data_IF_211761389436
#
_entry.id   IF_211761389436
#
_cell.length_a   1.000
_cell.length_b   1.000
_cell.length_c   1.000
_cell.angle_alpha   90.00
_cell.angle_beta   90.00
_cell.angle_gamma   90.00
#
_symmetry.space_group_name_H-M   'P 1'
#
loop_
_entity.id
_entity.type
_entity.pdbx_description
1 polymer ?
#
# COMPACT_ATOMS: atom_id res chain seq x y z
N UNK A 1 -24.01 1.77 -2.35
CA UNK A 1 -23.43 2.25 -0.91
C UNK A 1 -21.94 1.50 -1.09
N UNK A 2 -20.56 1.86 -0.35
CA UNK A 2 -19.85 1.21 0.12
C UNK A 2 -20.14 0.61 1.60
N UNK A 3 -19.93 -0.71 1.52
CA UNK A 3 -19.93 -1.64 2.88
C UNK A 3 -18.87 -2.33 3.34
N UNK A 4 -18.32 -2.40 4.33
CA UNK A 4 -17.46 -3.13 5.24
C UNK A 4 -18.24 -4.45 5.92
N UNK A 5 -18.33 -5.29 5.51
CA UNK A 5 -18.68 -6.44 6.25
C UNK A 5 -17.85 -7.33 6.69
N UNK A 6 -17.49 -7.07 8.28
CA UNK A 6 -16.98 -8.30 8.98
C UNK A 6 -17.34 -9.72 9.38
N UNK A 7 -16.48 -10.62 8.01
CA UNK A 7 -16.87 -11.87 7.91
C UNK A 7 -16.67 -12.76 9.47
N UNK A 8 -15.02 -12.24 10.02
CA UNK A 8 -15.07 -13.24 11.05
C UNK A 8 -13.80 -12.66 11.88
N UNK A 9 -13.52 -13.39 13.07
CA UNK A 9 -12.00 -12.17 13.32
C UNK A 9 -11.26 -13.35 14.37
N UNK A 10 -9.79 -13.12 14.38
CA UNK A 10 -8.92 -13.84 15.38
C UNK A 10 -8.36 -13.25 16.03
N UNK A 11 -8.61 -12.66 17.20
CA UNK A 11 -7.76 -11.48 18.32
C UNK A 11 -7.90 -10.20 17.49
N UNK A 12 -7.50 -9.60 16.80
CA UNK A 12 -7.74 -8.33 16.66
C UNK A 12 -7.36 -8.77 14.69
N UNK A 13 -6.91 -9.61 14.19
CA UNK A 13 -7.28 -9.40 12.83
C UNK A 13 -8.33 -10.17 12.19
N UNK A 14 -8.98 -9.69 10.89
CA UNK A 14 -10.20 -9.38 10.51
C UNK A 14 -10.12 -10.50 9.36
N UNK A 15 -11.25 -10.89 9.12
CA UNK A 15 -11.68 -10.69 7.46
C UNK A 15 -12.48 -10.65 7.37
N UNK A 16 -12.76 -10.00 6.25
CA UNK A 16 -13.83 -8.83 5.62
C UNK A 16 -14.15 -9.13 4.46
N UNK A 17 -15.46 -8.18 3.70
CA UNK A 17 -15.38 -7.73 2.31
C UNK A 17 -16.13 -6.89 2.11
N UNK A 18 -15.00 -5.88 1.30
CA UNK A 18 -15.04 -4.39 1.60
C UNK A 18 -16.28 -4.27 -0.08
N UNK A 19 -17.35 -3.66 0.00
CA UNK A 19 -18.03 -3.89 -1.51
C UNK A 19 -17.61 -2.03 -1.85
N UNK A 20 -17.80 -2.32 -3.28
CA UNK A 20 -16.88 -1.15 -4.02
C UNK A 20 -18.37 -1.08 -5.18
N UNK A 21 -17.66 0.05 -5.74
CA UNK A 21 -18.67 0.37 -7.28
C UNK A 21 -17.93 -0.59 -8.37
N UNK A 22 -16.78 -0.94 -8.08
CA UNK A 22 -15.87 -1.48 -8.99
C UNK A 22 -15.63 -2.67 -8.49
N UNK A 23 -16.58 -3.89 -8.00
CA UNK A 23 -16.11 -4.54 -7.24
C UNK A 23 -16.12 -5.39 -5.48
N UNK A 24 -15.99 -6.20 -5.17
CA UNK A 24 -15.91 -6.49 -3.81
C UNK A 24 -14.46 -6.34 -3.55
N UNK A 25 -13.79 -6.12 -2.48
CA UNK A 25 -12.30 -5.99 -2.23
C UNK A 25 -12.45 -7.47 -0.89
N UNK A 26 -11.79 -8.45 -0.90
CA UNK A 26 -11.42 -9.70 0.11
C UNK A 26 -10.23 -9.23 0.80
N UNK A 27 -10.65 -8.57 2.33
CA UNK A 27 -9.68 -8.50 2.97
C UNK A 27 -9.24 -9.55 3.92
N UNK A 28 -8.22 -9.64 4.26
CA UNK A 28 -6.98 -8.46 4.44
C UNK A 28 -6.11 -8.75 2.64
N UNK A 29 -5.85 -7.58 2.20
CA UNK A 29 -6.00 -7.47 0.90
C UNK A 29 -4.22 -7.07 0.79
N UNK A 30 -3.02 -7.16 -0.20
CA UNK A 30 -1.98 -6.28 -0.88
C UNK A 30 -2.55 -5.32 -1.97
N UNK A 31 -2.06 -3.91 -2.23
CA UNK A 31 -2.87 -3.41 -3.30
C UNK A 31 -1.29 -3.07 -4.09
N UNK A 32 -1.47 -3.64 -5.12
CA UNK A 32 -0.28 -3.64 -6.20
C UNK A 32 0.13 -2.12 -6.70
N UNK A 33 1.55 -1.81 -6.35
CA UNK A 33 1.74 0.00 -6.42
C UNK A 33 1.76 -0.36 -8.13
N UNK A 34 0.94 0.70 -9.06
CA UNK A 34 1.26 0.92 -10.37
C UNK A 34 1.29 2.56 -10.50
N UNK A 35 2.23 3.42 -9.99
CA UNK A 35 3.00 4.57 -9.75
C UNK A 35 2.20 5.81 -10.45
N UNK A 36 2.36 5.55 -11.76
CA UNK A 36 1.75 6.14 -13.35
C UNK A 36 0.60 5.35 -13.60
N UNK A 37 -0.01 4.77 -13.25
CA UNK A 37 -1.24 3.89 -13.95
C UNK A 37 -0.67 2.58 -15.00
N UNK A 38 0.56 1.97 -13.89
CA UNK A 38 1.55 0.80 -14.46
C UNK A 38 2.48 0.73 -13.52
N UNK A 39 2.45 -0.57 -13.24
CA UNK A 39 3.41 -1.22 -12.50
C UNK A 39 5.15 -1.43 -13.13
N UNK A 40 5.51 -1.14 -12.40
CA UNK A 40 7.29 -0.45 -12.88
C UNK A 40 7.82 -2.01 -13.16
N UNK A 41 8.06 -2.19 -14.46
CA UNK A 41 9.09 -3.86 -14.38
C UNK A 41 7.97 -4.48 -15.69
N UNK A 42 7.00 -3.29 -16.54
CA UNK A 42 6.56 -3.90 -17.31
C UNK A 42 5.55 -5.07 -17.40
N UNK A 43 4.78 -4.98 -16.37
CA UNK A 43 3.50 -5.55 -15.58
C UNK A 43 2.30 -4.63 -16.26
N UNK A 44 1.49 -5.75 -17.32
CA UNK A 44 0.43 -5.21 -17.86
C UNK A 44 -1.15 -5.07 -16.96
N UNK A 45 -1.88 -4.36 -17.24
CA UNK A 45 -3.17 -5.09 -16.64
C UNK A 45 -3.80 -6.47 -16.31
N UNK A 46 -3.54 -7.08 -17.56
CA UNK A 46 -3.81 -8.64 -18.22
C UNK A 46 -3.35 -9.46 -17.28
N UNK A 47 -1.29 -9.04 -16.84
CA UNK A 47 -0.89 -9.93 -16.03
C UNK A 47 -1.33 -9.39 -14.50
N UNK A 48 -1.83 -8.42 -13.85
CA UNK A 48 -2.26 -8.12 -12.92
C UNK A 48 -3.69 -8.91 -12.44
N UNK A 49 -4.48 -8.95 -13.53
CA UNK A 49 -5.59 -10.03 -13.55
C UNK A 49 -5.14 -11.51 -13.32
N UNK A 50 -4.45 -11.91 -13.95
CA UNK A 50 -3.61 -13.17 -13.79
C UNK A 50 -2.96 -13.40 -12.78
N UNK A 51 -2.46 -12.60 -12.01
CA UNK A 51 -2.14 -12.67 -11.01
C UNK A 51 -2.59 -12.65 -9.68
N UNK A 52 -4.35 -12.39 -9.95
CA UNK A 52 -5.38 -12.20 -9.01
C UNK A 52 -5.33 -10.92 -7.95
N UNK A 53 -4.68 -9.82 -8.94
CA UNK A 53 -4.48 -8.43 -8.32
C UNK A 53 -6.10 -8.15 -7.87
N UNK A 54 -6.60 -7.70 -7.14
CA UNK A 54 -7.75 -7.19 -6.30
C UNK A 54 -7.90 -5.84 -6.36
N UNK A 55 -6.43 -4.97 -5.90
CA UNK A 55 -6.49 -3.35 -5.82
C UNK A 55 -5.47 -2.87 -6.26
N UNK A 56 -5.41 -2.28 -7.73
CA UNK A 56 -4.27 -1.29 -7.82
C UNK A 56 -3.92 -0.06 -6.84
N UNK A 57 -2.37 0.30 -6.39
CA UNK A 57 -2.26 1.67 -6.36
C UNK A 57 -1.98 2.22 -7.65
N UNK A 58 -2.63 3.79 -7.77
CA UNK A 58 -1.89 4.91 -8.51
C UNK A 58 -1.67 6.31 -7.55
N UNK A 59 -0.42 6.78 -7.90
CA UNK A 59 0.37 8.32 -7.64
C UNK A 59 -0.59 8.83 -8.04
N UNK A 60 -1.16 9.88 -7.22
CA UNK A 60 -1.55 10.94 -7.77
C UNK A 60 -0.88 12.09 -8.16
N UNK A 61 -0.01 12.45 -7.06
CA UNK A 61 0.83 13.48 -7.80
C UNK A 61 1.82 13.09 -9.33
N UNK A 62 2.37 11.53 -9.30
CA UNK A 62 2.93 11.64 -10.70
C UNK A 62 1.84 11.56 -12.00
N UNK A 63 0.63 11.33 -11.52
CA UNK A 63 -0.58 11.19 -12.37
C UNK A 63 -0.79 12.75 -12.83
N UNK A 64 -1.01 13.64 -11.79
CA UNK A 64 -0.90 14.94 -11.91
C UNK A 64 -0.03 15.94 -12.81
N UNK A 65 1.17 15.51 -12.60
CA UNK A 65 2.25 16.23 -13.78
C UNK A 65 2.33 15.60 -14.91
N UNK A 66 2.31 14.14 -15.02
CA UNK A 66 2.30 13.43 -16.51
C UNK A 66 1.32 12.49 -16.55
N UNK A 67 0.38 12.11 -17.21
CA UNK A 67 0.04 12.80 -18.42
C UNK A 67 -0.53 14.14 -17.86
N UNK A 68 -1.17 13.95 -16.61
CA UNK A 68 -2.09 15.19 -16.00
C UNK A 68 -3.52 14.79 -16.11
N UNK A 69 -4.50 15.19 -14.68
CA UNK A 69 -5.26 14.47 -14.06
C UNK A 69 -6.36 14.80 -15.41
N UNK A 70 -6.84 16.14 -15.59
CA UNK A 70 -7.59 16.74 -16.65
C UNK A 70 -7.27 15.56 -17.95
N UNK A 71 -6.53 15.03 -19.08
CA UNK A 71 -6.13 14.42 -19.49
C UNK A 71 -6.72 13.37 -19.55
N UNK A 72 -6.61 12.81 -18.38
CA UNK A 72 -7.15 11.32 -17.73
C UNK A 72 -8.83 11.32 -17.39
N UNK A 73 -9.51 12.50 -16.90
CA UNK A 73 -10.88 12.85 -16.57
C UNK A 73 -11.37 12.29 -18.04
N UNK A 74 -11.05 13.84 -18.96
CA UNK A 74 -11.33 13.19 -20.88
C UNK A 74 -11.48 12.15 -21.33
N UNK A 75 -10.39 11.62 -20.77
CA UNK A 75 -10.44 9.53 -21.15
C UNK A 75 -11.44 8.78 -20.67
N UNK A 76 -11.83 9.60 -19.38
CA UNK A 76 -12.83 8.65 -18.49
C UNK A 76 -12.44 7.90 -17.74
N UNK A 77 -11.34 8.30 -17.10
CA UNK A 77 -10.80 7.80 -15.56
C UNK A 77 -9.50 7.15 -16.17
N UNK A 78 -8.79 6.78 -14.66
CA UNK A 78 -7.88 6.20 -14.95
C UNK A 78 -8.49 4.29 -15.11
N UNK A 79 -9.75 4.17 -14.68
CA UNK A 79 -10.38 2.43 -15.03
C UNK A 79 -10.32 2.65 -16.75
N UNK A 80 -10.45 3.28 -17.56
CA UNK A 80 -10.64 3.50 -19.00
C UNK A 80 -9.20 3.80 -19.35
N UNK A 81 -8.64 4.69 -18.56
CA UNK A 81 -7.41 4.75 -19.64
C UNK A 81 -6.29 4.15 -19.50
N UNK A 82 -6.66 3.08 -17.93
CA UNK A 82 -5.10 2.08 -17.81
C UNK A 82 -5.87 0.37 -18.39
N UNK A 83 -7.61 0.60 -19.13
CA UNK A 83 -8.20 -0.90 -19.25
C UNK A 83 -8.08 -1.76 -17.94
N UNK A 84 -8.27 -1.33 -16.32
CA UNK A 84 -8.51 -2.06 -15.07
C UNK A 84 -9.93 -1.84 -14.86
N UNK A 85 -10.52 -3.10 -14.52
CA UNK A 85 -11.82 -2.92 -13.91
C UNK A 85 -12.30 -2.75 -12.96
N UNK A 86 -11.47 -3.61 -12.00
CA UNK A 86 -11.53 -3.45 -10.50
C UNK A 86 -11.04 -2.62 -9.54
N UNK A 87 -11.17 -2.42 -8.01
CA UNK A 87 -10.52 -0.95 -7.36
C UNK A 87 -9.46 -0.55 -7.67
N UNK A 88 -9.57 0.41 -7.69
CA UNK A 88 -7.98 1.64 -7.41
C UNK A 88 -8.34 2.29 -6.46
N UNK A 89 -6.76 2.29 -5.78
CA UNK A 89 -6.51 3.62 -4.83
C UNK A 89 -6.26 4.39 -5.40
N UNK A 90 -6.32 6.19 -5.03
CA UNK A 90 -4.96 6.77 -5.55
C UNK A 90 -4.69 7.37 -3.92
N UNK A 91 -3.14 7.55 -3.86
CA UNK A 91 -2.67 8.17 -2.90
C UNK A 91 -3.35 9.63 -2.83
N UNK A 92 -2.85 10.21 -1.53
CA UNK A 92 -2.84 11.91 -1.40
C UNK A 92 -2.16 13.07 -2.10
N UNK A 93 -0.94 12.11 -2.50
CA UNK A 93 0.05 13.02 -3.31
C UNK A 93 1.43 13.73 -1.84
N UNK A 94 0.64 13.61 -0.89
CA UNK A 94 1.31 14.46 0.17
C UNK A 94 2.68 13.86 -0.04
N UNK A 95 2.66 12.14 0.61
CA UNK A 95 4.03 11.66 0.61
C UNK A 95 5.15 12.62 -0.45
N UNK A 96 4.90 12.15 -1.38
CA UNK A 96 5.44 12.41 -2.87
C UNK A 96 6.18 13.73 -2.64
N UNK A 97 5.27 14.79 -2.40
CA UNK A 97 5.63 16.14 -2.34
C UNK A 97 6.41 16.18 -1.06
N UNK A 98 6.12 15.42 -0.02
CA UNK A 98 7.42 15.34 1.19
C UNK A 98 8.54 14.89 1.04
N UNK A 99 8.59 13.59 0.17
CA UNK A 99 9.75 13.21 -0.06
C UNK A 99 10.70 13.23 -1.47
N UNK A 100 10.02 14.35 -2.42
CA UNK A 100 10.64 14.63 -3.54
C UNK A 100 11.15 16.07 -3.42
N UNK A 101 10.22 16.94 -3.14
CA UNK A 101 10.84 18.25 -3.21
C UNK A 101 11.59 18.55 -2.01
N UNK A 102 12.72 19.04 -2.10
CA UNK A 102 14.03 19.64 -1.63
C UNK A 102 13.40 21.10 -1.05
N UNK A 103 12.75 21.50 -1.74
CA UNK A 103 12.60 22.99 -1.29
C UNK A 103 11.32 22.89 -1.39
N UNK A 104 10.47 22.96 -0.11
CA UNK A 104 8.83 22.71 -0.11
C UNK A 104 8.66 23.83 1.01
N UNK A 105 7.11 24.96 0.82
CA UNK A 105 7.01 25.67 1.79
C UNK A 105 5.52 24.91 2.39
N UNK A 106 5.20 24.42 3.52
CA UNK A 106 3.93 23.93 3.85
C UNK A 106 3.54 25.77 4.98
N UNK A 107 2.19 25.81 4.51
CA UNK A 107 1.10 26.60 5.21
C UNK A 107 0.17 26.15 5.64
N UNK A 108 -1.11 26.72 6.07
CA UNK A 108 -2.34 26.03 6.20
C UNK A 108 -3.08 25.92 4.96
N UNK A 109 -3.22 26.71 4.22
CA UNK A 109 -3.59 26.18 2.56
C UNK A 109 -3.02 25.07 2.28
N UNK A 110 -1.88 24.98 2.08
CA UNK A 110 -1.82 24.06 1.67
C UNK A 110 0.03 23.51 0.90
N UNK A 111 0.86 22.78 0.42
CA UNK A 111 2.19 23.31 -0.02
C UNK A 111 2.55 23.57 -1.47
N UNK A 112 3.35 24.38 -1.35
CA UNK A 112 3.53 24.92 -2.66
C UNK A 112 5.48 24.36 -2.76
N UNK A 113 5.48 23.72 -3.75
CA UNK A 113 7.00 23.00 -4.07
C UNK A 113 6.61 23.24 -5.79
N UNK A 114 8.19 22.45 -6.16
CA UNK A 114 8.82 22.93 -7.29
C UNK A 114 8.27 20.81 -8.42
N UNK A 115 7.83 20.70 -9.22
CA UNK A 115 8.09 19.57 -10.34
C UNK A 115 9.53 19.37 -10.14
N UNK A 116 9.49 17.74 -9.78
CA UNK A 116 10.83 17.03 -10.19
C UNK A 116 11.15 16.72 -11.53
N UNK A 117 10.01 17.07 -12.07
CA UNK A 117 10.47 16.94 -14.02
C UNK A 117 10.58 17.85 -14.57
N UNK A 118 10.34 18.94 -14.54
CA UNK A 118 10.95 19.87 -14.93
C UNK A 118 11.18 21.53 -14.16
N UNK A 119 10.52 21.00 -12.81
CA UNK A 119 11.02 22.35 -12.11
C UNK A 119 9.74 23.46 -11.87
N UNK A 120 8.50 23.31 -12.51
CA UNK A 120 7.57 24.26 -12.63
C UNK A 120 6.92 24.22 -11.39
N UNK A 121 6.99 25.44 -10.72
CA UNK A 121 5.81 25.77 -9.14
C UNK A 121 4.07 25.16 -9.18
N UNK A 122 4.25 24.37 -8.53
CA UNK A 122 3.26 23.28 -8.25
C UNK A 122 2.43 23.85 -6.61
N UNK A 123 1.53 24.14 -6.84
CA UNK A 123 0.68 24.30 -5.55
C UNK A 123 -0.47 23.21 -5.50
N UNK A 124 -0.36 22.85 -3.97
CA UNK A 124 -1.10 21.17 -3.54
C UNK A 124 -1.54 21.53 -2.40
N UNK A 125 -2.79 21.20 -2.14
CA UNK A 125 -3.67 21.59 -0.91
C UNK A 125 -5.05 20.69 -0.86
N UNK A 126 -5.51 20.19 0.35
CA UNK A 126 -6.87 19.59 0.36
C UNK A 126 -7.73 19.36 -0.88
N UNK A 127 -7.99 20.90 -0.97
CA UNK A 127 -9.21 20.98 -2.34
C UNK A 127 -8.71 20.42 -3.49
N UNK A 128 -7.34 20.52 -4.15
CA UNK A 128 -6.52 19.89 -5.23
C UNK A 128 -6.27 18.90 -5.27
N UNK A 129 -5.72 18.47 -3.67
CA UNK A 129 -5.70 16.31 -4.10
C UNK A 129 -6.86 16.16 -4.75
N UNK A 130 -8.08 16.30 -3.77
CA UNK A 130 -9.97 16.04 -4.00
C UNK A 130 -9.88 16.60 -5.49
N UNK A 131 -9.52 17.02 -5.88
CA UNK A 131 -9.91 17.55 -6.95
C UNK A 131 -9.22 16.95 -8.33
N UNK A 132 -7.88 16.12 -8.19
CA UNK A 132 -6.93 15.71 -8.57
C UNK A 132 -7.35 14.40 -8.88
N UNK A 133 -7.67 13.48 -7.78
CA UNK A 133 -8.44 12.13 -7.40
C UNK A 133 -9.59 11.92 -7.90
N UNK A 134 -10.19 13.01 -7.67
CA UNK A 134 -11.88 13.13 -8.73
C UNK A 134 -11.99 12.64 -10.03
N UNK A 135 -10.51 13.80 -10.79
CA UNK A 135 -10.41 13.87 -12.12
C UNK A 135 -9.95 12.07 -12.42
N UNK A 136 -9.36 11.87 -11.48
CA UNK A 136 -8.75 10.51 -11.88
C UNK A 136 -9.66 9.18 -11.93
N UNK A 137 -10.79 9.60 -11.07
CA UNK A 137 -11.49 8.65 -10.97
C UNK A 137 -11.64 7.30 -9.98
N UNK A 138 -10.71 7.66 -9.54
CA UNK A 138 -10.26 5.72 -8.46
C UNK A 138 -11.32 5.79 -7.46
N UNK A 139 -11.36 4.39 -7.14
CA UNK A 139 -12.60 3.95 -6.23
C UNK A 139 -12.01 4.33 -4.84
N UNK A 140 -11.17 4.58 -4.18
CA UNK A 140 -11.22 5.12 -3.12
C UNK A 140 -9.66 5.98 -3.06
N UNK A 141 -10.01 7.48 -2.84
CA UNK A 141 -9.12 8.48 -2.29
C UNK A 141 -8.69 8.58 -1.19
N UNK A 142 -7.16 9.12 -1.12
CA UNK A 142 -6.78 9.40 0.48
C UNK A 142 -7.00 10.71 0.35
N UNK A 143 -7.20 11.02 1.49
CA UNK A 143 -6.98 12.64 2.34
C UNK A 143 -6.52 13.05 1.98
N UNK A 144 -5.87 14.26 1.81
CA UNK A 144 -4.29 15.03 1.84
C UNK A 144 -3.81 15.17 3.28
N UNK A 145 -2.52 14.83 3.74
CA UNK A 145 -1.98 15.22 4.95
C UNK A 145 -0.46 15.47 4.85
N UNK A 146 -0.19 15.76 6.15
CA UNK A 146 1.36 16.18 6.30
C UNK A 146 1.53 14.48 6.96
N UNK A 147 3.02 14.51 6.18
CA UNK A 147 3.94 12.92 6.94
C UNK A 147 4.66 13.92 7.76
N UNK A 148 5.41 14.06 8.87
CA UNK A 148 6.06 14.38 9.52
C UNK A 148 7.37 13.11 9.78
N UNK A 149 8.64 13.41 9.70
CA UNK A 149 10.12 12.61 9.85
C UNK A 149 9.65 11.90 11.36
N UNK A 150 9.65 10.39 11.13
CA UNK A 150 9.72 9.77 12.92
C UNK A 150 10.57 10.35 13.44
N UNK A 151 11.79 10.89 13.28
CA UNK A 151 12.26 11.35 14.43
C UNK A 151 11.87 12.94 14.75
N UNK A 152 11.04 13.57 14.22
CA UNK A 152 10.86 14.98 14.50
C UNK A 152 10.48 15.58 15.88
N UNK A 153 10.56 16.78 16.30
CA UNK A 153 10.59 16.86 17.66
C UNK A 153 9.28 17.10 17.97
N UNK A 154 8.24 16.68 19.05
CA UNK A 154 7.05 16.55 19.58
C UNK A 154 6.54 17.86 19.10
N UNK A 155 6.89 19.29 19.32
CA UNK A 155 5.76 20.32 18.95
C UNK A 155 5.62 20.18 17.76
N UNK A 156 6.50 20.14 16.54
CA UNK A 156 6.29 20.05 15.22
C UNK A 156 5.40 19.05 14.82
N UNK A 157 5.37 17.89 15.61
CA UNK A 157 4.17 16.70 15.58
C UNK A 157 3.26 17.16 15.81
N UNK A 158 2.76 18.14 16.69
CA UNK A 158 1.53 18.16 17.62
C UNK A 158 1.24 19.58 16.47
N UNK A 159 1.69 20.05 16.00
CA UNK A 159 1.05 21.29 14.98
C UNK A 159 0.76 20.16 13.88
N UNK A 160 2.07 19.39 13.22
CA UNK A 160 1.34 19.05 11.64
C UNK A 160 0.03 18.17 12.06
N UNK A 161 0.03 17.16 12.87
CA UNK A 161 -1.50 16.85 13.15
C UNK A 161 -2.91 17.19 13.37
N UNK A 162 -2.02 18.75 13.40
CA UNK A 162 -3.36 19.18 13.95
C UNK A 162 -4.01 19.92 12.71
N UNK A 163 -3.00 20.32 11.75
CA UNK A 163 -2.88 20.28 10.29
C UNK A 163 -3.55 19.80 9.52
N UNK A 164 -3.09 18.58 9.60
CA UNK A 164 -3.76 17.16 9.01
C UNK A 164 -5.40 16.79 9.70
N UNK A 165 -5.40 17.19 10.32
CA UNK A 165 -6.81 17.15 10.86
C UNK A 165 -7.99 18.33 10.65
N UNK A 166 -7.39 19.56 10.56
CA UNK A 166 -8.34 20.31 9.75
C UNK A 166 -8.53 19.82 8.03
N UNK A 167 -6.98 19.56 7.60
CA UNK A 167 -6.97 19.42 5.91
C UNK A 167 -7.97 17.77 5.32
N UNK A 168 -8.31 17.06 6.50
CA UNK A 168 -9.35 16.04 6.46
C UNK A 168 -10.46 16.49 6.07
N UNK A 169 -11.05 17.36 7.36
CA UNK A 169 -12.26 18.29 6.89
C UNK A 169 -12.57 18.96 5.64
N UNK A 170 -11.78 19.14 5.74
CA UNK A 170 -11.30 20.26 3.80
C UNK A 170 -11.44 18.95 2.79
N UNK A 171 -10.89 18.00 2.68
CA UNK A 171 -10.81 17.15 1.96
C UNK A 171 -12.38 16.40 1.74
N UNK A 172 -13.02 15.84 2.87
CA UNK A 172 -13.92 15.72 3.16
C UNK A 172 -15.26 16.25 2.51
N UNK A 173 -15.11 18.02 2.64
CA UNK A 173 -16.06 18.75 2.15
C UNK A 173 -15.93 18.93 0.93
N UNK A 174 -14.74 18.72 0.75
CA UNK A 174 -14.36 18.49 -1.02
C UNK A 174 -15.24 17.79 -2.09
N UNK A 175 -14.59 16.48 -1.01
CA UNK A 175 -14.92 15.20 -1.52
C UNK A 175 -16.72 15.29 -1.92
N UNK A 176 -17.34 15.76 -0.89
CA UNK A 176 -18.87 15.47 -0.79
C UNK A 176 -19.26 16.72 -2.07
N UNK A 177 -18.52 17.57 -1.93
CA UNK A 177 -18.78 18.62 -3.42
C UNK A 177 -18.73 18.07 -5.05
N UNK A 178 -17.80 17.34 -5.04
CA UNK A 178 -17.29 16.70 -6.10
C UNK A 178 -18.30 15.82 -6.54
N UNK A 179 -18.12 14.38 -5.59
CA UNK A 179 -18.97 13.67 -5.86
C UNK A 179 -20.71 13.79 -6.07
N UNK A 180 -21.38 15.39 -6.00
CA UNK A 180 -22.64 15.70 -6.36
C UNK A 180 -22.11 16.61 -7.77
N UNK A 181 -21.41 16.41 -8.40
CA UNK A 181 -20.93 16.83 -9.84
C UNK A 181 -21.59 16.41 -10.85
N UNK A 182 -22.30 16.66 -12.15
CA UNK A 182 -22.42 15.93 -13.19
C UNK A 182 -21.61 15.18 -13.88
N UNK A 183 -20.83 16.02 -14.06
CA UNK A 183 -19.12 15.74 -14.86
C UNK A 183 -18.27 15.07 -14.01
N UNK A 184 -18.35 14.64 -12.97
CA UNK A 184 -17.71 13.73 -11.79
C UNK A 184 -17.42 12.88 -12.44
N UNK A 185 -16.44 11.61 -13.06
CA UNK A 185 -16.08 10.41 -13.32
C UNK A 185 -16.49 9.32 -12.63
N UNK A 186 -16.09 9.35 -10.75
CA UNK A 186 -16.67 8.55 -9.90
C UNK A 186 -17.34 9.10 -8.77
N UNK A 187 -19.20 9.43 -8.80
CA UNK A 187 -19.75 9.92 -8.23
C UNK A 187 -19.78 9.35 -6.37
N UNK A 188 -19.38 7.79 -7.07
CA UNK A 188 -18.87 7.35 -5.53
C UNK A 188 -17.69 7.08 -4.80
N UNK A 189 -16.96 7.90 -5.60
CA UNK A 189 -15.65 7.70 -4.91
C UNK A 189 -15.57 7.80 -3.01
N UNK A 190 -14.81 7.03 -2.48
CA UNK A 190 -14.77 6.73 -1.49
C UNK A 190 -13.70 7.66 -0.54
N UNK A 191 -13.88 8.27 0.83
CA UNK A 191 -12.38 8.95 1.31
C UNK A 191 -12.08 8.44 2.54
N UNK A 192 -10.57 8.11 2.63
CA UNK A 192 -9.93 7.41 3.55
C UNK A 192 -9.26 8.36 4.38
N UNK A 193 -9.25 8.75 5.32
CA UNK A 193 -8.68 9.64 6.35
C UNK A 193 -7.19 9.09 6.98
N UNK A 194 -6.15 9.68 7.30
CA UNK A 194 -5.16 9.25 7.96
C UNK A 194 -4.57 9.76 8.92
N UNK A 195 -4.70 8.56 9.85
CA UNK A 195 -3.71 8.87 11.26
C UNK A 195 -2.02 9.35 11.07
N UNK A 196 -2.00 10.59 11.32
CA UNK A 196 -0.43 10.61 11.51
C UNK A 196 -0.11 10.72 12.85
N UNK A 197 1.47 11.06 13.58
CA UNK A 197 1.70 11.32 15.19
C UNK A 197 3.33 10.58 15.38
N UNK A 198 4.15 10.40 13.97
CA UNK A 198 5.40 9.81 14.13
C UNK A 198 5.34 9.04 14.67
N UNK A 199 6.42 9.23 16.04
CA UNK A 199 6.41 7.80 16.79
C UNK A 199 5.87 7.90 18.76
N UNK A 200 4.91 9.28 18.37
CA UNK A 200 4.31 9.49 19.75
C UNK A 200 2.70 8.67 19.54
N UNK A 201 2.60 7.73 20.48
CA UNK A 201 1.42 6.92 20.80
C UNK A 201 0.67 7.83 21.28
N UNK A 202 0.80 8.22 22.31
CA UNK A 202 -0.51 9.36 22.97
C UNK A 202 -0.95 11.03 21.78
N UNK A 203 -0.54 10.84 20.92
CA UNK A 203 -0.37 12.01 19.92
C UNK A 203 -1.22 11.77 18.81
N UNK A 204 -0.81 9.99 18.50
CA UNK A 204 -1.33 9.01 18.08
C UNK A 204 -2.96 8.51 17.63
N UNK A 205 -2.72 7.97 19.25
CA UNK A 205 -4.20 7.71 19.74
C UNK A 205 -5.49 8.56 20.05
N UNK A 206 -5.09 10.20 20.27
CA UNK A 206 -5.78 11.12 20.18
C UNK A 206 -6.12 12.03 18.56
N UNK A 207 -5.09 11.09 17.72
CA UNK A 207 -5.70 11.66 16.46
C UNK A 207 -6.57 10.62 16.07
N UNK A 208 -6.31 9.42 16.28
CA UNK A 208 -7.51 8.58 16.24
C UNK A 208 -8.79 8.82 16.17
N UNK A 209 -8.92 9.03 17.33
CA UNK A 209 -10.13 9.42 18.22
C UNK A 209 -10.60 10.23 17.31
N UNK A 210 -9.73 11.57 16.78
CA UNK A 210 -10.56 12.80 16.43
C UNK A 210 -11.13 12.47 15.16
N UNK A 211 -10.03 11.85 14.16
CA UNK A 211 -11.10 11.42 12.81
C UNK A 211 -11.87 10.42 12.63
N UNK A 212 -11.59 9.91 13.90
CA UNK A 212 -13.16 8.13 13.59
C UNK A 212 -14.45 9.29 13.90
N UNK A 213 -14.48 10.44 14.44
CA UNK A 213 -15.55 10.80 14.47
C UNK A 213 -16.25 11.85 13.09
N UNK A 214 -15.01 11.81 12.55
CA UNK A 214 -15.72 12.19 10.99
C UNK A 214 -16.54 11.46 9.77
N UNK A 215 -16.57 10.02 10.58
CA UNK A 215 -17.31 8.86 10.11
C UNK A 215 -17.09 8.79 8.47
N UNK A 216 -15.61 8.27 8.39
CA UNK A 216 -14.99 8.69 6.66
C UNK A 216 -15.15 6.52 6.34
N UNK A 217 -15.15 7.03 5.33
CA UNK A 217 -15.20 5.24 4.56
C UNK A 217 -13.99 4.00 5.22
N UNK A 218 -12.94 4.57 5.19
CA UNK A 218 -11.83 3.76 6.14
C UNK A 218 -10.47 4.80 6.73
N UNK A 219 -9.67 3.93 6.99
CA UNK A 219 -8.95 4.78 7.94
C UNK A 219 -7.30 4.24 7.76
N UNK A 220 -6.84 4.99 7.58
CA UNK A 220 -5.07 4.49 7.46
C UNK A 220 -3.97 5.17 8.57
N UNK A 221 -3.34 4.36 8.73
CA UNK A 221 -1.82 4.59 9.65
C UNK A 221 -0.84 4.96 8.69
N UNK A 222 -0.47 6.39 8.53
CA UNK A 222 0.23 6.15 7.75
C UNK A 222 1.85 6.89 8.76
N UNK A 223 2.89 7.31 7.98
CA UNK A 223 4.28 7.90 8.54
C UNK A 223 4.47 7.13 9.83
N UNK A 224 4.68 5.52 9.04
CA UNK A 224 5.51 4.69 9.33
C UNK A 224 6.39 4.15 8.47
N UNK A 225 7.32 2.87 8.94
CA UNK A 225 8.19 2.45 7.86
C UNK A 225 9.00 3.53 7.35
N UNK A 226 9.59 4.62 7.43
CA UNK A 226 9.84 6.16 7.38
C UNK A 226 11.18 6.34 8.24
N UNK A 227 12.20 5.22 9.16
CA UNK A 227 13.20 5.38 9.67
C UNK A 227 13.00 4.92 11.01
N UNK A 228 11.83 4.65 11.73
CA UNK A 228 11.92 3.87 13.25
C UNK A 228 12.12 2.25 12.91
N UNK A 229 12.16 2.02 13.75
CA UNK A 229 12.35 0.21 14.13
C UNK A 229 11.18 -0.98 13.68
N UNK A 230 11.19 -1.56 13.74
CA UNK A 230 10.00 -2.70 12.82
C UNK A 230 9.11 -2.54 14.56
N UNK A 231 10.03 -3.06 16.05
CA UNK A 231 9.11 -2.76 17.31
C UNK A 231 8.84 -1.57 17.78
N UNK A 232 9.27 -0.33 17.16
CA UNK A 232 8.27 0.78 17.23
C UNK A 232 7.45 0.64 16.27
N UNK A 233 7.38 0.16 15.58
CA UNK A 233 5.93 0.47 14.21
C UNK A 233 4.99 -0.50 14.92
N UNK A 234 5.29 -1.52 15.60
CA UNK A 234 4.56 -2.65 16.02
C UNK A 234 3.81 -2.44 17.24
N UNK A 235 4.68 -1.43 18.05
CA UNK A 235 4.34 -0.49 18.99
C UNK A 235 3.14 0.52 18.99
N UNK A 236 3.31 1.07 17.54
CA UNK A 236 2.66 2.27 17.90
C UNK A 236 1.41 1.74 17.37
N UNK A 237 1.31 0.36 16.57
CA UNK A 237 0.27 -0.41 15.62
C UNK A 237 -1.12 -0.39 16.90
N UNK A 238 0.14 -1.24 17.60
CA UNK A 238 -0.56 -1.77 18.85
C UNK A 238 -1.73 -1.26 20.00
N UNK A 239 -1.01 0.58 19.71
CA UNK A 239 -1.32 1.53 20.78
C UNK A 239 -2.63 2.26 19.54
N UNK A 240 -2.38 2.73 18.82
CA UNK A 240 -3.37 3.44 17.86
C UNK A 240 -4.66 2.61 16.98
N UNK A 241 -4.23 1.71 16.62
CA UNK A 241 -5.38 0.61 15.86
C UNK A 241 -6.51 0.54 16.67
N UNK A 242 -6.94 0.26 18.40
CA UNK A 242 -7.61 -0.53 18.85
C UNK A 242 -8.32 1.34 18.57
N UNK A 243 -8.52 2.62 18.40
CA UNK A 243 -8.91 3.25 18.51
C UNK A 243 -9.41 3.94 17.17
N UNK A 244 -9.12 3.14 16.21
CA UNK A 244 -10.14 3.42 14.96
C UNK A 244 -11.18 2.39 14.62
N UNK A 245 -12.05 2.95 13.94
CA UNK A 245 -13.45 2.18 14.02
C UNK A 245 -13.10 0.74 13.37
N UNK A 246 -13.09 -0.06 13.95
CA UNK A 246 -13.62 -1.72 13.85
C UNK A 246 -13.99 -2.36 12.63
N UNK A 247 -15.12 -1.47 12.34
CA UNK A 247 -16.44 -1.90 11.53
C UNK A 247 -16.09 -1.38 9.85
N UNK A 248 -14.96 -0.48 10.11
CA UNK A 248 -14.56 0.17 8.81
C UNK A 248 -13.04 -0.53 8.28
N UNK A 249 -12.39 -0.53 7.00
CA UNK A 249 -11.46 -0.56 6.54
C UNK A 249 -10.25 0.24 7.56
N UNK A 250 -8.87 -0.58 7.65
CA UNK A 250 -7.86 -0.13 8.21
C UNK A 250 -6.50 -0.33 7.11
N UNK A 251 -5.76 0.78 6.78
CA UNK A 251 -4.44 0.56 5.90
C UNK A 251 -3.33 0.86 6.79
N UNK A 252 -2.28 0.63 6.52
CA UNK A 252 -0.96 0.50 6.86
C UNK A 252 -0.63 0.81 5.53
N UNK A 253 0.08 2.13 5.63
CA UNK A 253 0.80 2.95 4.13
C UNK A 253 1.75 2.29 3.99
N UNK A 254 2.35 2.08 3.29
CA UNK A 254 3.82 1.94 2.67
C UNK A 254 4.59 0.75 2.90
N UNK A 255 3.78 -0.42 3.73
CA UNK A 255 4.08 -1.12 4.10
C UNK A 255 3.58 -2.65 3.43
N UNK A 256 4.57 -3.78 3.46
CA UNK A 256 5.96 -3.91 3.20
C UNK A 256 6.24 -5.38 2.92
N UNK A 257 7.05 -5.88 3.95
CA UNK A 257 7.83 -7.23 3.96
C UNK A 257 6.56 -8.33 4.34
N UNK A 258 6.83 -9.07 3.68
CA UNK A 258 5.54 -10.19 4.38
C UNK A 258 5.96 -10.45 5.67
N UNK A 259 6.44 -10.24 6.68
CA UNK A 259 6.56 -10.49 7.85
C UNK A 259 6.23 -9.24 8.69
N UNK A 260 6.06 -7.80 8.23
CA UNK A 260 5.68 -6.79 8.25
C UNK A 260 4.10 -6.72 8.08
N UNK A 261 3.82 -7.63 6.99
CA UNK A 261 2.15 -7.98 6.77
C UNK A 261 1.15 -8.71 7.43
N UNK A 262 2.14 -10.13 7.91
CA UNK A 262 1.48 -10.83 9.01
C UNK A 262 1.54 -10.18 10.38
N UNK A 263 2.54 -9.44 10.41
CA UNK A 263 2.14 -8.60 11.86
C UNK A 263 1.41 -7.35 11.76
N UNK A 264 1.14 -6.71 10.77
CA UNK A 264 -0.16 -5.65 10.62
C UNK A 264 -1.37 -6.16 10.71
N UNK A 265 -1.11 -7.73 10.13
CA UNK A 265 -2.84 -8.39 10.16
C UNK A 265 -3.03 -8.69 11.20
N UNK A 266 -2.76 -9.37 12.34
CA UNK A 266 -2.50 -9.94 13.86
C UNK A 266 -2.74 -8.41 14.52
N UNK A 267 -2.48 -7.42 14.00
CA UNK A 267 -3.43 -6.29 14.81
C UNK A 267 -3.95 -5.60 14.25
N UNK A 268 -4.75 -5.98 13.17
CA UNK A 268 -6.33 -5.34 12.54
C UNK A 268 -5.94 -4.63 11.57
N UNK A 269 -4.87 -5.08 10.89
CA UNK A 269 -4.78 -3.74 9.42
C UNK A 269 -5.16 -5.15 8.31
N UNK A 270 -6.33 -3.72 7.63
CA UNK A 270 -7.17 -4.72 6.14
C UNK A 270 -6.22 -4.57 5.15
N UNK A 271 -5.45 -3.48 4.74
CA UNK A 271 -5.13 -3.12 3.17
C UNK A 271 -2.93 -3.02 3.58
N UNK A 272 -2.57 -3.14 2.74
CA UNK A 272 -1.35 -2.80 2.30
C UNK A 272 -0.77 -2.67 1.12
N UNK A 273 0.42 -1.53 1.10
CA UNK A 273 1.01 -1.59 -0.26
C UNK A 273 2.44 -1.30 -0.04
N UNK A 274 3.29 -1.52 -1.01
CA UNK A 274 4.74 -1.52 -0.80
C UNK A 274 5.30 -1.44 -2.10
N UNK A 275 6.05 -0.42 -2.87
CA UNK A 275 6.64 -0.83 -3.99
C UNK A 275 8.70 -2.55 -3.82
N UNK A 276 8.18 -2.19 -3.01
CA UNK A 276 9.39 -4.13 -2.36
C UNK A 276 9.07 -4.88 -3.25
N UNK A 277 7.98 -5.51 -3.15
CA UNK A 277 7.84 -6.74 -4.58
C UNK A 277 8.27 -6.14 -5.91
N UNK A 278 8.33 -5.01 -6.42
CA UNK A 278 8.30 -5.04 -7.74
C UNK A 278 9.65 -4.44 -8.08
N UNK A 279 10.04 -3.81 -6.89
CA UNK A 279 11.50 -3.02 -6.77
C UNK A 279 12.46 -3.89 -6.63
N UNK A 280 11.93 -4.63 -5.82
CA UNK A 280 13.18 -6.15 -5.43
C UNK A 280 13.15 -7.16 -6.88
N UNK A 281 12.30 -7.40 -7.61
CA UNK A 281 12.18 -8.15 -8.72
C UNK A 281 12.83 -7.34 -9.97
N UNK A 282 12.51 -6.21 -9.90
CA UNK A 282 13.68 -5.26 -10.91
C UNK A 282 15.24 -6.09 -10.84
N UNK A 283 15.61 -5.70 -9.85
CA UNK A 283 16.72 -6.01 -9.31
C UNK A 283 16.94 -7.32 -8.76
N UNK A 284 16.47 -8.73 -9.38
CA UNK A 284 16.73 -9.83 -9.02
C UNK A 284 16.44 -10.70 -8.14
N UNK A 285 15.91 -9.81 -7.04
CA UNK A 285 15.71 -10.63 -5.40
C UNK A 285 13.94 -10.79 -5.67
N UNK A 286 13.91 -12.37 -5.24
CA UNK A 286 12.17 -12.71 -5.48
C UNK A 286 12.42 -13.19 -4.02
N UNK A 287 10.86 -13.38 -3.73
CA UNK A 287 10.57 -13.78 -2.16
C UNK A 287 9.92 -15.02 -2.85
N UNK A 288 10.10 -16.09 -1.38
CA UNK A 288 9.94 -17.52 -1.72
C UNK A 288 9.05 -17.82 -0.32
N UNK A 289 8.77 -18.99 -0.30
CA UNK A 289 8.17 -19.48 0.94
C UNK A 289 9.41 -20.12 1.72
N UNK A 290 10.69 -19.69 1.31
CA UNK A 290 11.70 -20.35 2.17
C UNK A 290 12.47 -19.09 2.28
N UNK A 291 12.43 -17.91 2.49
CA UNK A 291 12.91 -16.50 2.24
C UNK A 291 13.32 -16.29 0.79
N UNK A 292 14.12 -14.62 0.82
CA UNK A 292 14.51 -13.91 -0.08
C UNK A 292 15.49 -14.54 -0.98
N UNK A 293 15.68 -14.81 -2.04
CA UNK A 293 16.81 -15.13 -2.99
C UNK A 293 17.40 -14.28 -4.13
N UNK A 294 18.53 -13.91 -4.30
CA UNK A 294 18.98 -12.59 -4.87
C UNK A 294 19.46 -14.00 -6.84
N UNK A 295 18.52 -13.66 -8.06
CA UNK A 295 18.72 -14.71 -8.91
C UNK A 295 20.31 -14.33 -9.42
N UNK A 296 21.45 -13.31 -9.25
CA UNK A 296 22.05 -13.03 -9.54
C UNK A 296 23.43 -13.63 -9.22
N UNK A 297 22.85 -14.58 -8.68
CA UNK A 297 24.08 -15.51 -7.61
C UNK A 297 24.28 -16.24 -8.41
N UNK A 298 26.09 -16.58 -8.38
CA UNK A 298 26.41 -17.49 -9.61
C UNK A 298 25.56 -19.07 -9.67
N UNK A 299 25.43 -19.92 -8.82
CA UNK A 299 24.73 -20.89 -7.99
C UNK A 299 23.93 -21.24 -8.93
N UNK A 300 22.69 -20.35 -9.61
CA UNK A 300 21.60 -20.38 -10.12
C UNK A 300 22.07 -20.32 -11.65
N UNK A 301 23.48 -20.31 -12.26
CA UNK A 301 23.53 -20.65 -13.49
C UNK A 301 23.33 -21.69 -14.20
N UNK A 302 22.92 -23.04 -13.64
CA UNK A 302 22.38 -24.04 -14.71
C UNK A 302 21.48 -24.96 -13.60
N UNK A 303 20.31 -24.12 -12.91
CA UNK A 303 19.70 -24.58 -11.90
C UNK A 303 18.43 -24.09 -12.68
N UNK A 304 17.65 -25.98 -13.42
CA UNK A 304 17.11 -25.53 -14.33
C UNK A 304 15.51 -26.02 -13.56
N UNK A 305 15.50 -25.49 -11.79
CA UNK A 305 14.28 -25.33 -11.08
C UNK A 305 13.59 -24.12 -11.58
N UNK A 306 11.95 -23.92 -11.11
CA UNK A 306 11.54 -22.92 -10.95
C UNK A 306 12.28 -21.85 -10.13
N UNK A 307 11.45 -20.41 -10.02
CA UNK A 307 11.83 -19.80 -8.84
C UNK A 307 11.50 -20.34 -7.58
N UNK A 308 10.53 -20.69 -7.40
CA UNK A 308 9.71 -21.62 -6.36
C UNK A 308 9.23 -22.72 -6.87
N UNK A 309 8.98 -24.10 -6.51
CA UNK A 309 8.43 -25.19 -6.99
C UNK A 309 7.38 -25.41 -6.46
N UNK A 310 6.09 -25.27 -7.26
CA UNK A 310 4.92 -25.63 -6.82
C UNK A 310 3.95 -24.14 -7.11
N UNK A 311 5.22 -23.09 -7.64
CA UNK A 311 4.09 -22.04 -7.28
C UNK A 311 3.74 -21.89 -9.05
N UNK A 312 2.70 -21.34 -8.85
CA UNK A 312 1.72 -21.61 -9.69
C UNK A 312 2.00 -19.86 -10.80
N UNK A 313 2.91 -18.97 -10.52
CA UNK A 313 2.74 -17.89 -11.46
C UNK A 313 3.39 -17.78 -12.93
N UNK A 314 3.16 -17.23 -13.43
CA UNK A 314 3.61 -17.24 -15.16
C UNK A 314 4.72 -17.33 -15.60
N UNK A 315 5.92 -16.99 -14.22
CA UNK A 315 7.37 -16.98 -14.59
C UNK A 315 7.54 -18.29 -13.79
N UNK A 316 7.32 -19.36 -13.27
CA UNK A 316 7.59 -20.06 -12.47
C UNK A 316 7.19 -21.63 -13.14
N UNK A 317 5.83 -21.34 -14.03
CA UNK A 317 4.96 -22.29 -14.58
C UNK A 317 6.42 -22.56 -16.09
N UNK A 318 6.86 -21.82 -16.21
CA UNK A 318 7.66 -21.77 -17.78
C UNK A 318 9.09 -21.93 -17.89
N UNK A 319 9.58 -20.44 -16.75
CA UNK A 319 11.19 -20.74 -16.98
C UNK A 319 11.72 -21.17 -15.68
N UNK A 320 13.02 -21.35 -15.98
CA UNK A 320 14.23 -21.70 -14.95
C UNK A 320 14.48 -20.87 -14.39
N UNK A 321 15.57 -20.97 -13.19
CA UNK A 321 16.46 -19.47 -12.41
C UNK A 321 17.32 -19.33 -13.32
N UNK A 322 17.84 -20.51 -14.25
CA UNK A 322 18.97 -20.06 -14.48
C UNK A 322 19.08 -19.31 -16.06
N UNK A 323 17.60 -19.51 -16.64
CA UNK A 323 16.74 -18.68 -17.67
C UNK A 323 16.75 -17.26 -17.42
N UNK A 324 16.06 -17.40 -16.51
CA UNK A 324 16.13 -15.92 -15.77
C UNK A 324 17.24 -14.97 -15.11
N UNK A 325 18.26 -16.12 -14.68
CA UNK A 325 19.28 -15.28 -14.80
C UNK A 325 20.39 -14.69 -15.56
N UNK A 326 20.05 -15.42 -17.05
CA UNK A 326 20.91 -15.03 -18.17
C UNK A 326 20.09 -13.94 -18.55
N UNK A 327 19.03 -13.77 -18.59
CA UNK A 327 18.25 -12.61 -19.18
C UNK A 327 18.61 -11.65 -18.25
N UNK A 328 18.59 -11.52 -16.70
CA UNK A 328 19.13 -10.29 -15.92
C UNK A 328 20.43 -10.25 -16.18
N UNK A 329 21.65 -11.23 -16.28
CA UNK A 329 23.09 -10.83 -16.86
C UNK A 329 23.40 -10.23 -17.78
N UNK A 330 22.00 -10.34 -18.63
CA UNK A 330 22.20 -9.90 -20.57
C UNK A 330 21.57 -8.39 -20.07
N UNK A 331 20.80 -8.03 -19.07
CA UNK A 331 20.12 -6.81 -19.12
C UNK A 331 18.70 -6.71 -20.18
N UNK A 332 18.33 -7.82 -20.36
CA UNK A 332 16.83 -7.76 -20.73
C UNK A 332 15.82 -7.75 -19.65
N UNK A 333 14.98 -7.23 -20.26
CA UNK A 333 13.60 -6.82 -19.93
C UNK A 333 12.64 -7.73 -19.36
N UNK A 334 12.98 -8.99 -20.16
CA UNK A 334 12.03 -10.08 -19.54
C UNK A 334 12.53 -10.73 -18.74
N UNK A 335 13.81 -10.65 -18.23
CA UNK A 335 14.19 -11.05 -16.92
C UNK A 335 13.68 -10.53 -15.63
N UNK A 336 13.62 -9.02 -15.44
CA UNK A 336 12.80 -7.78 -14.95
C UNK A 336 11.76 -8.53 -14.32
N UNK A 337 10.80 -8.23 -15.75
CA UNK A 337 9.37 -8.81 -15.64
C UNK A 337 9.07 -10.49 -15.08
N UNK A 338 9.58 -10.72 -15.58
CA UNK A 338 9.25 -12.18 -14.74
C UNK A 338 10.03 -12.33 -12.79
N UNK A 339 10.74 -11.77 -13.00
CA UNK A 339 10.52 -11.48 -11.20
C UNK A 339 10.01 -10.30 -10.59
N UNK A 340 9.29 -9.17 -11.34
CA UNK A 340 7.91 -8.85 -10.93
C UNK A 340 6.96 -9.70 -10.54
N UNK A 341 6.99 -10.25 -11.74
CA UNK A 341 5.25 -10.81 -11.86
C UNK A 341 5.40 -12.14 -10.83
N UNK A 342 6.35 -12.40 -10.74
CA UNK A 342 6.15 -13.43 -9.54
C UNK A 342 6.40 -13.06 -7.85
N UNK A 343 6.97 -11.82 -7.65
CA UNK A 343 7.29 -11.09 -6.49
C UNK A 343 5.62 -10.95 -6.57
N UNK A 344 5.34 -10.20 -7.31
CA UNK A 344 3.41 -9.70 -6.87
C UNK A 344 2.66 -10.67 -6.71
N UNK A 345 2.72 -12.41 -7.62
CA UNK A 345 2.00 -13.43 -7.53
C UNK A 345 2.10 -13.91 -5.79
N UNK A 346 3.48 -13.62 -5.58
CA UNK A 346 3.84 -14.46 -4.30
C UNK A 346 2.86 -13.42 -3.31
N UNK A 347 2.88 -12.01 -3.50
CA UNK A 347 2.24 -11.40 -1.80
C UNK A 347 0.73 -11.80 -1.97
N UNK A 348 0.23 -11.88 -3.43
CA UNK A 348 -1.37 -11.90 -3.58
C UNK A 348 -1.78 -13.22 -2.99
N UNK A 349 -0.84 -13.96 -3.03
CA UNK A 349 -1.09 -15.60 -2.46
C UNK A 349 -0.33 -15.34 -1.56
N UNK A 350 0.23 -14.67 -0.88
CA UNK A 350 0.43 -14.75 1.05
C UNK A 350 -0.82 -13.97 1.00
N UNK A 351 -1.53 -13.08 0.49
CA UNK A 351 -2.87 -12.45 0.98
C UNK A 351 -4.08 -13.81 0.88
N UNK A 352 -4.12 -14.42 0.04
CA UNK A 352 -5.07 -15.46 -0.37
C UNK A 352 -5.31 -16.01 1.13
N UNK A 353 -3.93 -17.51 1.18
CA UNK A 353 -3.10 -17.94 2.40
C UNK A 353 -3.75 -17.34 3.53
N UNK A 354 -3.26 -15.78 4.11
CA UNK A 354 -4.09 -15.35 4.80
C UNK A 354 -5.52 -15.51 5.67
N UNK A 355 -6.25 -15.13 4.54
CA UNK A 355 -7.59 -15.05 4.19
C UNK A 355 -8.12 -16.96 4.69
N UNK A 356 -7.54 -17.05 4.18
CA UNK A 356 -8.07 -18.63 4.05
C UNK A 356 -7.72 -19.54 5.81
N UNK A 357 -6.71 -19.02 6.33
CA UNK A 357 -6.17 -19.12 8.00
C UNK A 357 -7.47 -18.42 8.53
N UNK A 358 -7.52 -17.35 8.43
CA UNK A 358 -8.64 -16.67 8.95
C UNK A 358 -9.96 -17.38 8.96
N UNK A 359 -10.12 -17.54 8.19
CA UNK A 359 -11.62 -18.24 7.50
C UNK A 359 -11.71 -20.44 8.26
N UNK A 360 -10.27 -20.39 8.40
CA UNK A 360 -10.40 -21.52 9.49
C UNK A 360 -9.95 -20.97 11.06
N UNK A 361 -9.63 -20.26 11.16
CA UNK A 361 -9.47 -20.03 12.53
C UNK A 361 -8.08 -20.61 13.18
N UNK A 362 -7.30 -20.28 12.08
CA UNK A 362 -5.29 -21.00 12.56
C UNK A 362 -4.79 -20.27 12.14
N UNK A 363 -4.96 -18.64 12.08
CA UNK A 363 -4.24 -17.34 11.36
C UNK A 363 -2.65 -17.51 12.24
N UNK A 364 -2.85 -18.12 13.37
CA UNK A 364 -2.09 -17.57 13.96
C UNK A 364 -0.90 -18.72 14.52
N UNK A 365 -1.46 -19.82 13.73
CA UNK A 365 -0.74 -21.10 13.98
C UNK A 365 0.27 -20.70 12.25
N UNK A 366 -0.60 -20.48 11.48
CA UNK A 366 -0.05 -19.95 9.74
C UNK A 366 0.70 -19.01 9.76
N UNK A 367 1.04 -17.59 10.42
CA UNK A 367 1.80 -16.73 11.19
C UNK A 367 3.09 -17.23 11.41
N UNK A 368 3.01 -17.92 12.41
CA UNK A 368 4.30 -18.85 13.40
C UNK A 368 5.16 -19.73 11.77
N UNK A 369 4.49 -20.62 11.27
CA UNK A 369 4.85 -21.36 10.27
C UNK A 369 5.53 -20.76 9.17
N UNK A 370 4.83 -19.65 8.82
CA UNK A 370 5.32 -18.82 7.33
C UNK A 370 6.73 -18.19 7.75
N UNK A 371 6.52 -17.40 8.53
CA UNK A 371 7.83 -16.48 9.43
C UNK A 371 8.85 -17.46 9.51
N UNK A 372 8.58 -18.51 10.39
CA UNK A 372 9.60 -19.46 10.87
C UNK A 372 10.24 -20.31 8.99
N UNK A 373 9.70 -20.60 8.32
CA UNK A 373 9.54 -20.91 7.02
C UNK A 373 10.77 -19.85 6.10
N UNK A 374 10.54 -18.64 6.35
CA UNK A 374 10.61 -17.26 5.86
C UNK A 374 12.36 -17.11 6.39
N UNK A 375 12.89 -17.46 7.59
CA UNK A 375 13.66 -17.50 8.20
C UNK A 375 13.85 -15.77 9.16
N UNK A 376 12.70 -15.28 9.58
CA UNK A 376 12.28 -14.19 10.08
C UNK A 376 12.13 -14.75 11.73
N UNK A 377 11.61 -15.96 12.17
CA UNK A 377 12.19 -16.31 13.54
C UNK A 377 12.62 -17.43 13.57
N UNK A 378 13.46 -17.45 14.68
CA UNK A 378 13.89 -19.05 15.78
C UNK A 378 13.26 -19.48 16.47
N UNK A 379 12.89 -20.49 16.23
CA UNK A 379 11.60 -21.31 17.65
C UNK A 379 13.02 -21.53 18.43
N UNK A 380 14.03 -21.78 18.32
CA UNK A 380 15.05 -21.99 19.47
C UNK A 380 15.35 -20.65 20.49
N UNK A 381 14.82 -20.00 19.65
CA UNK A 381 15.44 -18.50 20.48
C UNK A 381 13.86 -18.06 21.34
N UNK A 382 12.60 -18.35 20.71
CA UNK A 382 11.43 -18.18 21.04
C UNK A 382 10.91 -18.65 22.23
N UNK A 383 11.50 -20.45 22.12
CA UNK A 383 11.36 -21.36 23.36
C UNK A 383 11.91 -20.59 24.40
N UNK A 384 13.32 -19.76 24.31
CA UNK A 384 14.04 -19.40 25.42
C UNK A 384 14.04 -17.88 26.24
N UNK A 385 12.91 -17.86 25.31
CA UNK A 385 12.34 -16.32 25.86
C UNK A 385 13.22 -15.36 25.15
N UNK A 386 14.13 -15.18 24.53
CA UNK A 386 15.03 -14.13 23.52
C UNK A 386 14.54 -13.83 22.00
N UNK A 387 13.39 -12.90 22.36
CA UNK A 387 12.69 -11.84 21.32
C UNK A 387 13.56 -11.57 20.07
N UNK A 388 14.76 -11.53 19.45
CA UNK A 388 15.24 -11.01 18.76
C UNK A 388 14.26 -11.02 16.82
N UNK A 389 13.59 -10.29 16.55
CA UNK A 389 13.31 -9.68 15.46
C UNK A 389 14.73 -9.61 14.28
N UNK A 390 14.89 -9.92 13.37
CA UNK A 390 16.23 -9.57 12.16
C UNK A 390 15.43 -8.47 10.99
#
# INVERSE_FOLDING_TARGET
MAEYKLLKTEGRAKRAEFHTVHGTIQTPVFMNVGTIGAIKGAVSTMDLQQIGTQVELSNTYHLHVRPGDKIVKQLGGLHKFMVWDKPILTDSGGFQVFSLAKLRKIKEEGVYFNSHIDGHKIFMGPEESMQIQSNLGSTIAMAFDECAPALAERPYVEASVARTTRWLERCKKEMNRLNSLEDTVNKNQMLFGINQGAIYADIRIDHAKRISELDLDGYAVGGLAVGETHEEMYYILDETVPYLPRKKPTYLMGVGTPANILEGVDRGIDFFDCVYPSRNGRHGHVYTNQGKINLFNQKYEKDMRPIEEGCQCPACRRYSRAYIRHLLKAKEMLGMRLCVLHNLYFYNTMMEEIRDALDAGNFRSYKEEKLYNMGQIDREKEMSGQKKFY
#
